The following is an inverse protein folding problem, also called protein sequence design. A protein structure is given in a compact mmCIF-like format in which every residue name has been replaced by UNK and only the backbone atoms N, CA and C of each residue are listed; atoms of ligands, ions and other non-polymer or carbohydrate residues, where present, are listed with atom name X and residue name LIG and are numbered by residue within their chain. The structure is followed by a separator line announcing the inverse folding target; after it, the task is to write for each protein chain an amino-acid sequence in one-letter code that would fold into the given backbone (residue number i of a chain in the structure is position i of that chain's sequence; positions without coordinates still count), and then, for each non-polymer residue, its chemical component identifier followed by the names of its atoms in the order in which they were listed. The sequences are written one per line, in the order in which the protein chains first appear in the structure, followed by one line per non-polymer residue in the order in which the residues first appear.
data_IF_257637327421
#
_entry.id   IF_257637327421
#
_cell.length_a   1.000
_cell.length_b   1.000
_cell.length_c   1.000
_cell.angle_alpha   90.00
_cell.angle_beta   90.00
_cell.angle_gamma   90.00
#
_symmetry.space_group_name_H-M   'P 1'
#
loop_
_entity.id
_entity.type
_entity.pdbx_description
1 polymer ?
#
# COMPACT_ATOMS: atom_id res chain seq x y z
N UNK A 1 11.60 35.90 41.61
CA UNK A 1 12.68 35.16 40.73
C UNK A 1 12.04 33.57 40.29
N UNK A 2 12.13 33.61 39.14
CA UNK A 2 11.05 32.15 38.59
C UNK A 2 12.69 30.91 38.95
N UNK A 3 12.19 29.38 39.26
CA UNK A 3 12.77 28.64 39.30
C UNK A 3 11.70 27.82 37.88
N UNK A 4 12.64 27.85 36.61
CA UNK A 4 11.81 27.18 35.57
C UNK A 4 12.07 25.54 35.88
N UNK A 5 11.04 25.02 36.43
CA UNK A 5 11.01 23.71 36.40
C UNK A 5 10.53 23.26 34.76
N UNK A 6 11.93 22.41 34.72
CA UNK A 6 12.67 21.39 33.40
C UNK A 6 11.23 20.24 33.41
N UNK A 7 10.42 20.45 32.90
CA UNK A 7 9.36 19.21 32.34
C UNK A 7 10.26 18.61 31.42
N UNK A 8 10.74 17.59 32.04
CA UNK A 8 11.15 16.11 31.41
C UNK A 8 10.01 15.38 30.91
N UNK A 9 10.07 15.89 29.22
CA UNK A 9 9.60 15.22 28.45
C UNK A 9 9.53 13.69 27.77
N UNK A 10 8.89 13.10 29.15
CA UNK A 10 9.22 11.39 28.88
C UNK A 10 8.96 10.97 27.50
N UNK A 11 9.69 10.85 26.38
CA UNK A 11 9.86 9.97 25.00
C UNK A 11 8.88 8.40 25.58
N UNK A 12 7.20 8.16 25.32
CA UNK A 12 6.73 7.24 25.18
C UNK A 12 7.08 6.40 24.22
N UNK A 13 7.98 5.86 23.40
CA UNK A 13 8.04 4.82 22.83
C UNK A 13 7.19 4.40 22.04
N UNK A 14 6.05 4.91 21.03
CA UNK A 14 4.74 4.58 20.81
C UNK A 14 4.93 3.27 19.99
N UNK A 15 4.79 2.44 20.58
CA UNK A 15 4.57 1.07 19.94
C UNK A 15 2.98 0.64 19.55
N UNK A 16 2.83 0.36 17.91
CA UNK A 16 1.45 0.57 17.58
C UNK A 16 0.53 -0.59 18.69
N UNK A 17 1.37 -1.59 18.58
CA UNK A 17 1.10 -3.47 19.25
C UNK A 17 0.56 -3.96 18.24
N UNK A 18 0.73 -3.77 16.83
CA UNK A 18 -0.28 -4.07 15.33
C UNK A 18 1.11 -4.94 14.73
N UNK A 19 0.94 -6.09 14.29
CA UNK A 19 1.72 -7.03 13.90
C UNK A 19 1.19 -6.80 12.34
N UNK A 20 2.16 -7.22 11.09
CA UNK A 20 1.93 -7.57 9.65
C UNK A 20 1.81 -8.81 9.17
N UNK A 21 0.70 -9.56 8.57
CA UNK A 21 0.22 -10.62 8.11
C UNK A 21 1.34 -11.20 7.22
N UNK A 22 1.42 -12.18 7.63
CA UNK A 22 2.78 -12.79 6.29
C UNK A 22 2.33 -12.69 4.83
N UNK A 23 1.13 -12.45 4.77
CA UNK A 23 0.28 -12.54 3.54
C UNK A 23 0.32 -11.38 2.78
N UNK A 24 0.69 -10.28 3.66
CA UNK A 24 0.90 -8.86 3.45
C UNK A 24 2.32 -8.38 2.70
N UNK A 25 3.73 -9.11 3.63
CA UNK A 25 4.86 -9.35 3.40
C UNK A 25 5.11 -9.51 2.00
N UNK A 26 4.56 -10.92 1.98
CA UNK A 26 4.65 -12.12 0.64
C UNK A 26 3.38 -11.00 -0.96
N UNK A 27 2.66 -10.56 -0.62
CA UNK A 27 2.09 -9.56 -1.42
C UNK A 27 3.13 -8.27 -1.69
N UNK A 28 3.49 -7.71 -0.60
CA UNK A 28 4.76 -6.47 -1.21
C UNK A 28 5.85 -7.13 -1.92
N UNK A 29 6.71 -8.08 -1.52
CA UNK A 29 7.83 -8.58 -1.87
C UNK A 29 7.73 -8.90 -3.32
N UNK A 30 6.50 -9.55 -3.91
CA UNK A 30 6.16 -9.83 -4.93
C UNK A 30 6.13 -8.54 -6.05
N UNK A 31 4.90 -7.45 -5.58
CA UNK A 31 5.20 -6.24 -6.30
C UNK A 31 6.65 -5.76 -6.09
N UNK A 32 7.38 -5.71 -5.10
CA UNK A 32 9.19 -5.07 -5.25
C UNK A 32 10.05 -6.01 -6.23
N UNK A 33 9.26 -7.39 -6.14
CA UNK A 33 11.03 -7.95 -7.19
C UNK A 33 10.29 -8.06 -8.87
N UNK A 34 9.01 -7.68 -9.20
CA UNK A 34 8.72 -7.33 -10.55
C UNK A 34 9.25 -8.96 -11.41
N UNK A 35 9.23 -9.83 -10.71
CA UNK A 35 9.48 -11.39 -11.68
C UNK A 35 8.58 -11.42 -12.99
N UNK A 36 9.35 -11.06 -14.39
CA UNK A 36 8.85 -11.10 -15.06
C UNK A 36 9.18 -12.35 -16.30
N UNK A 37 8.15 -13.21 -16.00
CA UNK A 37 8.90 -14.93 -16.71
C UNK A 37 8.15 -14.93 -17.66
N UNK A 38 6.77 -14.65 -17.57
CA UNK A 38 5.80 -15.36 -18.84
C UNK A 38 4.95 -13.58 -18.78
N UNK A 39 4.36 -13.79 -20.20
CA UNK A 39 3.02 -12.61 -20.21
C UNK A 39 1.78 -13.03 -19.20
N UNK A 40 1.64 -14.50 -18.73
CA UNK A 40 0.52 -14.72 -17.99
C UNK A 40 0.89 -14.10 -16.72
N UNK A 41 1.90 -14.29 -16.17
CA UNK A 41 2.54 -13.79 -14.98
C UNK A 41 2.84 -12.47 -14.95
N UNK A 42 3.09 -11.79 -15.91
CA UNK A 42 2.60 -10.36 -15.53
C UNK A 42 1.21 -9.68 -15.62
N UNK A 43 0.15 -10.83 -16.01
CA UNK A 43 -1.36 -10.12 -15.98
C UNK A 43 -1.45 -10.18 -14.69
N UNK A 44 -0.96 -10.81 -14.02
CA UNK A 44 -1.30 -11.14 -12.59
C UNK A 44 -0.85 -10.85 -11.18
N UNK A 45 0.18 -10.00 -12.00
CA UNK A 45 0.31 -8.73 -11.14
C UNK A 45 -0.41 -8.12 -10.56
N UNK A 46 0.23 -7.42 -9.40
CA UNK A 46 -0.63 -6.32 -8.67
C UNK A 46 -0.59 -4.85 -8.91
N UNK A 47 -1.24 -4.19 -9.81
CA UNK A 47 -1.27 -2.63 -10.30
C UNK A 47 -1.42 -2.16 -8.71
N UNK A 48 -2.41 -2.50 -7.87
CA UNK A 48 -2.48 -1.90 -6.43
C UNK A 48 -3.06 -3.28 -6.19
N UNK A 49 -3.11 -2.59 -4.42
CA UNK A 49 -3.70 -3.26 -3.31
C UNK A 49 -3.96 -2.62 -1.96
N UNK A 50 -5.15 -2.68 -1.51
CA UNK A 50 -5.46 -1.87 -0.06
C UNK A 50 -5.22 -3.48 1.13
N UNK A 51 -4.85 -2.55 1.92
CA UNK A 51 -4.39 -3.60 3.28
C UNK A 51 -5.23 -2.70 4.29
N UNK A 52 -6.30 -3.69 5.34
CA UNK A 52 -6.87 -2.88 7.08
C UNK A 52 -6.10 -3.49 7.92
N UNK A 53 -6.84 -3.39 9.06
CA UNK A 53 -6.87 -3.42 10.12
C UNK A 53 -7.41 -4.94 10.63
N UNK A 54 -7.31 -6.37 10.90
CA UNK A 54 -8.16 -7.10 11.31
C UNK A 54 -9.14 -6.54 12.04
N UNK A 55 -9.86 -7.38 12.17
CA UNK A 55 -11.21 -6.92 13.03
C UNK A 55 -10.74 -6.58 14.65
N UNK A 56 -9.93 -7.29 15.08
CA UNK A 56 -9.24 -7.36 16.66
C UNK A 56 -8.43 -6.16 16.27
N UNK A 57 -7.88 -5.26 15.67
CA UNK A 57 -7.08 -4.29 15.47
C UNK A 57 -5.93 -4.84 15.80
N UNK A 58 -5.07 -6.06 15.79
CA UNK A 58 -3.77 -6.48 16.20
C UNK A 58 -2.56 -6.85 14.67
N UNK A 59 -3.32 -6.43 13.42
CA UNK A 59 -2.84 -7.28 12.32
C UNK A 59 -3.15 -6.22 11.11
N UNK A 60 -2.48 -6.26 10.17
CA UNK A 60 -2.30 -5.39 9.02
C UNK A 60 -2.59 -6.88 8.19
N UNK A 61 -3.69 -6.78 7.34
CA UNK A 61 -4.01 -8.12 6.83
C UNK A 61 -4.40 -7.23 5.10
N UNK A 62 -4.65 -8.75 4.04
CA UNK A 62 -4.78 -7.98 2.35
C UNK A 62 -6.47 -7.76 2.26
N UNK A 63 -6.78 -6.63 2.27
CA UNK A 63 -8.54 -6.42 1.92
C UNK A 63 -8.87 -7.03 0.59
N UNK A 64 -9.38 -8.54 1.26
CA UNK A 64 -9.94 -9.13 -0.13
C UNK A 64 -11.02 -8.41 -0.85
N UNK A 65 -10.33 -8.80 -2.24
CA UNK A 65 -11.51 -8.13 -3.22
C UNK A 65 -11.22 -6.42 -4.01
N UNK A 66 -9.68 -5.77 -3.25
CA UNK A 66 -9.76 -4.49 -2.98
C UNK A 66 -8.08 -4.51 -3.92
N UNK A 67 -7.92 -4.78 -4.77
CA UNK A 67 -6.88 -5.15 -5.45
C UNK A 67 -7.13 -4.78 -6.74
N UNK A 68 -6.22 -4.34 -7.63
CA UNK A 68 -6.33 -3.82 -9.34
C UNK A 68 -5.29 -5.20 -10.15
N UNK A 69 -5.17 -5.57 -11.39
CA UNK A 69 -4.16 -6.39 -11.85
C UNK A 69 -3.80 -5.65 -12.76
N UNK A 70 -2.64 -6.02 -13.28
CA UNK A 70 -1.94 -5.31 -14.68
C UNK A 70 -2.59 -5.75 -15.49
N UNK A 71 -3.00 -7.18 -16.04
CA UNK A 71 -3.63 -7.67 -16.73
C UNK A 71 -5.47 -7.28 -16.52
N UNK A 72 -5.78 -6.33 -15.84
CA UNK A 72 -6.96 -5.19 -16.45
C UNK A 72 -6.97 -4.50 -16.88
N UNK A 73 -5.61 -3.88 -16.91
CA UNK A 73 -5.83 -2.29 -17.24
C UNK A 73 -5.72 -2.50 -18.73
N UNK A 74 -6.30 -1.67 -19.78
CA UNK A 74 -6.88 -1.80 -21.06
C UNK A 74 -7.95 -2.81 -21.63
N UNK A 75 -8.63 -3.55 -20.70
CA UNK A 75 -9.54 -4.92 -20.55
C UNK A 75 -10.45 -4.11 -19.58
N UNK A 76 -10.34 -3.86 -18.86
CA UNK A 76 -11.58 -3.65 -18.01
C UNK A 76 -11.60 -2.46 -17.02
N UNK A 77 -10.34 -1.84 -16.73
CA UNK A 77 -9.77 -0.58 -15.80
C UNK A 77 -8.49 0.29 -16.84
N UNK A 78 -9.62 1.14 -17.58
CA UNK A 78 -9.10 2.06 -18.14
C UNK A 78 -8.04 3.28 -17.47
N UNK A 79 -8.15 3.30 -16.61
CA UNK A 79 -7.92 4.53 -15.54
C UNK A 79 -7.53 3.63 -13.95
N UNK A 80 -6.13 2.97 -13.99
CA UNK A 80 -6.09 2.61 -12.86
C UNK A 80 -5.61 3.06 -11.78
N UNK A 81 -5.30 4.68 -11.51
CA UNK A 81 -5.07 5.30 -10.79
C UNK A 81 -6.66 5.56 -9.99
N UNK A 82 -7.38 6.35 -11.20
CA UNK A 82 -8.97 6.74 -10.95
C UNK A 82 -9.87 5.42 -10.54
N UNK A 83 -9.73 4.37 -10.78
CA UNK A 83 -9.91 3.05 -10.14
C UNK A 83 -9.51 2.60 -8.62
N UNK A 84 -8.41 2.74 -8.48
CA UNK A 84 -7.63 2.70 -6.82
C UNK A 84 -8.27 3.69 -6.12
N UNK A 85 -8.19 4.73 -6.05
CA UNK A 85 -8.86 6.19 -5.64
C UNK A 85 -10.24 5.66 -5.55
N UNK A 86 -11.23 4.93 -6.53
CA UNK A 86 -12.50 4.80 -5.93
C UNK A 86 -12.52 3.16 -5.16
N UNK A 87 -11.97 2.78 -5.02
CA UNK A 87 -11.66 1.56 -3.97
C UNK A 87 -11.40 2.17 -2.48
N UNK A 88 -10.97 3.17 -2.04
CA UNK A 88 -10.39 3.24 -0.87
C UNK A 88 -12.29 4.10 -0.29
N UNK A 89 -12.43 3.68 0.86
CA UNK A 89 -13.29 4.07 2.11
C UNK A 89 -13.47 5.29 2.34
N UNK A 90 -14.49 6.13 1.98
CA UNK A 90 -14.30 7.86 2.42
C UNK A 90 -14.49 7.93 3.73
N UNK A 91 -14.68 7.14 4.89
CA UNK A 91 -14.93 7.19 6.30
C UNK A 91 -13.94 5.64 6.99
N UNK A 92 -13.02 5.53 6.35
CA UNK A 92 -12.28 4.44 7.61
C UNK A 92 -11.22 4.69 6.66
N UNK A 93 -10.27 4.22 7.30
CA UNK A 93 -8.53 4.28 7.08
C UNK A 93 -7.70 3.46 6.67
N UNK A 94 -7.21 3.06 5.35
CA UNK A 94 -6.67 2.18 4.64
C UNK A 94 -5.22 2.49 4.28
N UNK A 95 -4.57 0.91 4.19
CA UNK A 95 -3.21 1.32 3.49
C UNK A 95 -3.24 0.63 2.29
N UNK A 96 -2.23 1.04 1.36
CA UNK A 96 -2.55 0.79 0.01
C UNK A 96 -0.95 0.86 -0.38
N UNK A 97 -0.77 -0.47 -1.80
CA UNK A 97 0.30 -0.62 -2.73
C UNK A 97 0.29 -0.16 -3.67
N UNK A 98 0.62 0.88 -4.23
CA UNK A 98 0.48 1.21 -5.81
C UNK A 98 1.38 1.27 -6.44
N UNK A 99 1.81 0.40 -7.27
CA UNK A 99 3.17 0.28 -8.49
C UNK A 99 2.79 1.53 -9.47
N UNK A 100 3.71 2.80 -9.26
CA UNK A 100 3.44 3.75 -10.00
C UNK A 100 4.57 4.09 -11.35
N UNK A 101 3.55 3.80 -12.38
CA UNK A 101 4.05 4.19 -13.83
C UNK A 101 4.34 5.97 -14.33
N UNK A 102 5.14 6.49 -14.66
CA UNK A 102 5.02 7.68 -14.68
C UNK A 102 6.32 7.67 -16.21
N UNK A 103 6.05 9.06 -16.51
CA UNK A 103 7.01 9.26 -17.74
C UNK A 103 7.87 10.88 -17.13
N UNK A 104 8.68 10.84 -17.42
CA UNK A 104 9.82 12.05 -17.08
C UNK A 104 10.36 12.22 -18.78
N UNK A 105 11.04 13.49 -18.97
CA UNK A 105 11.31 13.90 -19.96
C UNK A 105 12.52 13.01 -20.82
N UNK A 106 12.76 12.12 -19.73
CA UNK A 106 14.49 11.24 -19.60
C UNK A 106 14.24 9.75 -20.08
N UNK A 107 13.27 9.54 -19.06
CA UNK A 107 12.50 7.69 -18.82
C UNK A 107 11.30 7.75 -18.44
N UNK A 108 11.00 6.62 -18.66
CA UNK A 108 9.71 5.73 -18.00
C UNK A 108 10.15 5.15 -16.81
N UNK A 109 9.73 5.88 -15.79
CA UNK A 109 9.47 5.22 -14.28
C UNK A 109 8.54 4.31 -13.84
N UNK A 110 9.16 2.96 -12.77
CA UNK A 110 8.35 2.26 -12.27
C UNK A 110 8.54 2.54 -10.51
N UNK A 111 7.57 2.92 -9.88
CA UNK A 111 7.61 3.30 -8.18
C UNK A 111 6.61 2.46 -7.61
N UNK A 112 7.16 1.55 -6.90
CA UNK A 112 5.99 1.22 -5.64
C UNK A 112 5.95 2.37 -4.30
N UNK A 113 4.87 2.70 -4.28
CA UNK A 113 4.00 3.83 -3.82
C UNK A 113 3.93 3.44 -2.57
N UNK A 114 3.66 3.49 -1.43
CA UNK A 114 3.25 3.00 0.19
C UNK A 114 2.28 4.33 0.36
N UNK A 115 0.61 4.22 0.26
CA UNK A 115 0.06 4.93 0.75
C UNK A 115 -1.16 4.84 2.05
N UNK A 116 -1.07 5.65 2.91
CA UNK A 116 -1.93 6.01 4.42
C UNK A 116 -3.17 6.84 3.87
N UNK A 117 -3.92 6.42 3.64
CA UNK A 117 -5.31 6.77 3.89
C UNK A 117 -6.36 6.82 4.67
#
# INVERSE_FOLDING_TARGET
MNPSLNSEQHITIEASGVTVNDEVIRVFNDMKVRKSSSTEDVKKRKKAVLFCLSEDKKKIIVEEGKQILVGDIGESVDDPYGCFVKLLPPNDCRYGLYDATYETKESKKEDLVFIFW
#
